data_IF_425062747369
#
_entry.id   IF_425062747369
#
_cell.length_a   1.000
_cell.length_b   1.000
_cell.length_c   1.000
_cell.angle_alpha   90.00
_cell.angle_beta   90.00
_cell.angle_gamma   90.00
#
_symmetry.space_group_name_H-M   'P 1'
#
loop_
_entity.id
_entity.type
_entity.pdbx_description
1 polymer ?
#
# COMPACT_ATOMS: atom_id res chain seq x y z
N UNK A 1 -13.78 76.68 10.79
CA UNK A 1 -13.53 75.73 9.86
C UNK A 1 -12.42 75.27 10.35
N UNK A 2 -12.95 74.28 11.36
CA UNK A 2 -13.14 72.49 11.21
C UNK A 2 -12.77 72.03 9.78
N UNK A 3 -11.87 71.06 9.59
CA UNK A 3 -11.83 70.00 9.32
C UNK A 3 -10.42 69.38 9.33
N UNK A 4 -10.59 68.21 10.31
CA UNK A 4 -9.58 67.20 10.36
C UNK A 4 -9.48 65.96 9.23
N UNK A 5 -8.37 65.39 8.63
CA UNK A 5 -8.32 64.20 8.01
C UNK A 5 -7.05 63.93 8.30
N UNK A 6 -6.78 62.78 9.58
CA UNK A 6 -6.23 62.13 9.42
C UNK A 6 -5.55 60.81 8.47
N UNK A 7 -4.63 60.88 7.67
CA UNK A 7 -4.50 59.46 7.10
C UNK A 7 -3.38 58.39 7.48
N UNK A 8 -3.87 57.24 7.72
CA UNK A 8 -2.79 56.02 8.30
C UNK A 8 -2.76 55.18 7.05
N UNK A 9 -1.46 54.54 7.59
CA UNK A 9 -1.53 52.83 7.19
C UNK A 9 -0.63 52.82 5.85
N UNK A 10 0.14 51.96 5.59
CA UNK A 10 1.19 50.94 5.53
C UNK A 10 1.47 50.82 3.94
N UNK A 11 2.80 50.96 3.50
CA UNK A 11 3.26 50.07 3.04
C UNK A 11 4.09 49.30 3.35
N UNK A 12 3.85 47.68 3.15
CA UNK A 12 4.11 46.75 3.33
C UNK A 12 3.28 45.16 2.22
N UNK A 13 3.56 45.78 1.59
CA UNK A 13 3.20 44.96 0.30
C UNK A 13 4.21 43.90 0.13
N UNK A 14 4.49 42.77 0.77
CA UNK A 14 4.97 41.79 0.79
C UNK A 14 4.94 40.06 0.45
N UNK A 15 4.53 40.55 -1.10
CA UNK A 15 4.55 39.15 -1.71
C UNK A 15 4.09 37.65 -0.56
N UNK A 16 3.22 36.92 -0.57
CA UNK A 16 2.55 35.45 -0.90
C UNK A 16 1.78 35.13 -1.74
N UNK A 17 2.00 35.66 -3.41
CA UNK A 17 1.27 35.22 -4.28
C UNK A 17 1.55 33.44 -4.78
N UNK A 18 1.41 32.63 -4.11
CA UNK A 18 1.98 31.01 -4.82
C UNK A 18 0.65 30.82 -5.38
N UNK A 19 -0.06 31.71 -6.53
CA UNK A 19 -0.47 30.82 -7.67
C UNK A 19 0.45 30.59 -8.86
N UNK A 20 0.67 29.38 -8.45
CA UNK A 20 1.79 28.44 -9.73
C UNK A 20 1.44 27.47 -9.55
N UNK A 21 0.96 26.80 -10.66
CA UNK A 21 0.98 25.72 -12.00
C UNK A 21 -0.07 24.74 -11.30
N UNK A 22 -1.36 25.49 -11.64
CA UNK A 22 -2.90 24.50 -12.20
C UNK A 22 -2.29 23.64 -13.07
N UNK A 23 -1.22 22.55 -13.19
CA UNK A 23 -0.98 21.63 -13.78
C UNK A 23 -1.61 20.36 -13.88
N UNK A 24 -2.41 19.51 -14.65
CA UNK A 24 -3.30 18.79 -14.82
C UNK A 24 -2.82 17.49 -13.89
N UNK A 25 -2.21 17.41 -12.72
CA UNK A 25 -2.17 16.13 -11.55
C UNK A 25 -1.11 16.98 -10.78
N UNK A 26 -1.69 18.26 -10.17
CA UNK A 26 -1.68 18.44 -8.66
C UNK A 26 -2.66 18.01 -8.46
N UNK A 27 -1.85 17.08 -6.94
CA UNK A 27 -3.10 16.46 -6.13
C UNK A 27 -3.48 17.71 -4.80
N UNK A 28 -4.17 18.41 -4.46
CA UNK A 28 -4.50 19.37 -3.65
C UNK A 28 -3.84 18.33 -2.22
N UNK A 29 -2.99 19.39 -1.36
CA UNK A 29 -2.15 19.26 -0.24
C UNK A 29 -3.43 19.41 0.99
N UNK A 30 -4.28 18.22 0.85
CA UNK A 30 -5.31 18.01 1.91
C UNK A 30 -5.28 16.52 2.13
N UNK A 31 -5.09 15.99 3.39
CA UNK A 31 -5.81 14.76 3.52
C UNK A 31 -6.23 13.70 2.22
N UNK A 32 -7.94 14.48 2.78
CA UNK A 32 -8.50 13.27 2.24
C UNK A 32 -8.14 13.54 0.37
N UNK A 33 -8.06 14.58 -0.39
CA UNK A 33 -7.24 14.16 -1.78
C UNK A 33 -6.64 13.55 -2.00
N UNK A 34 -4.93 13.75 -1.39
CA UNK A 34 -4.05 13.01 -0.84
C UNK A 34 -4.33 11.55 -1.24
N UNK A 35 -5.28 10.95 0.17
CA UNK A 35 -5.82 9.57 0.27
C UNK A 35 -5.99 9.21 -0.99
N UNK A 36 -7.24 9.87 -1.38
CA UNK A 36 -7.97 9.16 -3.01
C UNK A 36 -7.13 9.45 -4.12
N UNK A 37 -6.40 9.92 -4.24
CA UNK A 37 -4.92 9.92 -5.26
C UNK A 37 -4.14 8.46 -5.27
N UNK A 38 -4.04 8.76 -3.77
CA UNK A 38 -2.97 7.46 -3.71
C UNK A 38 -3.82 6.39 -4.23
N UNK A 39 -4.93 5.90 -3.51
CA UNK A 39 -5.94 4.75 -3.86
C UNK A 39 -6.43 4.40 -5.75
N UNK A 40 -6.40 5.55 -6.11
CA UNK A 40 -6.63 6.14 -7.74
C UNK A 40 -5.19 5.85 -8.60
N UNK A 41 -4.05 5.80 -7.61
CA UNK A 41 -2.71 5.21 -8.09
C UNK A 41 -2.77 3.57 -8.42
N UNK A 42 -3.00 4.03 -7.38
CA UNK A 42 -2.88 1.89 -6.94
C UNK A 42 -4.04 0.88 -7.77
N UNK A 43 -4.96 1.65 -8.35
CA UNK A 43 -6.18 1.12 -8.59
C UNK A 43 -5.73 1.08 -10.41
N UNK A 44 -5.05 2.31 -10.87
CA UNK A 44 -4.02 2.03 -12.12
C UNK A 44 -2.96 1.34 -11.89
N UNK A 45 -2.98 0.73 -11.28
CA UNK A 45 -1.32 0.38 -11.09
C UNK A 45 -0.09 0.87 -11.14
N UNK A 46 -0.30 2.32 -10.99
CA UNK A 46 0.72 3.56 -10.84
C UNK A 46 1.12 3.19 -9.56
N UNK A 47 2.34 2.71 -9.01
CA UNK A 47 3.18 2.34 -7.65
C UNK A 47 3.90 3.33 -7.66
N UNK A 48 4.54 3.67 -8.85
CA UNK A 48 5.61 4.99 -8.61
C UNK A 48 5.17 6.16 -8.46
N UNK A 49 3.75 6.49 -8.96
CA UNK A 49 2.62 7.64 -8.33
C UNK A 49 2.38 7.25 -7.11
N UNK A 50 2.01 6.28 -6.51
CA UNK A 50 1.10 6.14 -4.81
C UNK A 50 2.52 6.26 -4.67
N UNK A 51 4.00 6.07 -4.96
CA UNK A 51 4.93 6.40 -3.88
C UNK A 51 5.18 7.43 -3.52
N UNK A 52 4.77 8.45 -4.75
CA UNK A 52 4.87 9.98 -4.84
C UNK A 52 4.02 10.65 -3.38
N UNK A 53 3.17 9.93 -3.13
CA UNK A 53 1.91 10.34 -2.25
C UNK A 53 2.20 9.87 -0.78
N UNK A 54 2.99 8.48 -0.97
CA UNK A 54 3.27 7.97 0.48
C UNK A 54 4.32 8.24 1.19
N UNK A 55 4.15 8.27 2.74
CA UNK A 55 5.61 8.44 3.64
C UNK A 55 6.91 7.92 3.20
N UNK A 56 8.08 8.20 3.58
CA UNK A 56 9.46 7.51 3.20
C UNK A 56 8.86 6.22 3.97
N UNK A 57 8.85 5.92 5.32
CA UNK A 57 8.66 4.21 5.75
C UNK A 57 7.62 3.55 4.97
N UNK A 58 6.65 3.84 3.97
CA UNK A 58 5.83 3.51 2.80
C UNK A 58 6.76 2.24 1.65
N UNK A 59 8.23 2.73 1.58
CA UNK A 59 8.87 2.37 0.54
C UNK A 59 9.21 0.77 0.65
N UNK A 60 9.59 0.34 1.52
CA UNK A 60 9.47 -1.35 1.45
C UNK A 60 7.97 -2.25 1.44
N UNK A 61 6.51 -1.64 1.54
CA UNK A 61 5.75 -2.37 1.30
C UNK A 61 5.23 -2.45 0.08
N UNK A 62 5.44 -0.72 -0.48
CA UNK A 62 5.14 -0.29 -1.86
C UNK A 62 5.88 -1.30 -3.31
N UNK A 63 7.77 -1.01 -2.78
CA UNK A 63 8.91 -2.13 -3.48
C UNK A 63 8.20 -3.46 -3.27
N UNK A 64 8.34 -4.33 -2.50
CA UNK A 64 7.13 -5.66 -2.35
C UNK A 64 5.90 -5.70 -3.10
N UNK A 65 4.46 -4.93 -3.09
CA UNK A 65 3.75 -4.90 -3.84
C UNK A 65 3.96 -4.51 -5.63
N UNK A 66 5.25 -3.64 -6.01
CA UNK A 66 5.57 -3.60 -7.13
C UNK A 66 6.45 -5.12 -8.08
N UNK A 67 6.56 -5.53 -6.65
CA UNK A 67 7.63 -6.66 -7.19
C UNK A 67 6.52 -7.92 -7.56
N UNK A 68 5.82 -8.11 -6.53
CA UNK A 68 4.28 -9.07 -6.23
C UNK A 68 3.56 -8.83 -7.62
N UNK A 69 3.09 -7.72 -8.09
CA UNK A 69 3.05 -7.57 -9.80
C UNK A 69 3.84 -7.45 -10.50
N UNK A 70 4.84 -7.23 -10.89
CA UNK A 70 6.17 -7.52 -12.14
C UNK A 70 5.97 -9.51 -12.02
N UNK A 71 5.74 -9.91 -11.21
CA UNK A 71 5.85 -11.36 -10.92
C UNK A 71 4.37 -11.95 -11.48
N UNK A 72 3.39 -11.56 -11.09
CA UNK A 72 2.06 -11.91 -11.21
C UNK A 72 2.22 -11.57 -13.06
N UNK A 73 2.15 -10.45 -13.74
CA UNK A 73 2.59 -10.03 -15.13
C UNK A 73 3.26 -11.15 -15.90
N UNK A 74 4.73 -11.36 -15.20
CA UNK A 74 5.67 -12.36 -15.84
C UNK A 74 5.25 -14.04 -16.07
N UNK A 75 4.04 -14.24 -15.17
CA UNK A 75 3.21 -15.44 -14.73
C UNK A 75 1.88 -15.63 -15.72
N UNK A 76 1.55 -14.80 -16.10
CA UNK A 76 -0.13 -14.12 -15.92
C UNK A 76 -0.35 -15.25 -17.77
N UNK A 77 0.57 -15.69 -18.02
CA UNK A 77 0.54 -17.21 -19.13
C UNK A 77 0.09 -18.42 -18.42
N UNK A 78 0.56 -18.28 -17.11
CA UNK A 78 0.17 -19.64 -16.62
C UNK A 78 -0.88 -19.50 -15.82
N UNK A 79 -1.96 -19.83 -16.32
CA UNK A 79 -3.33 -19.59 -15.26
C UNK A 79 -3.46 -20.21 -14.29
N UNK A 80 -3.32 -19.60 -13.43
CA UNK A 80 -4.04 -19.94 -11.90
C UNK A 80 -5.26 -18.69 -11.87
N UNK A 81 -6.61 -20.04 -11.92
CA UNK A 81 -7.87 -19.46 -11.63
C UNK A 81 -8.18 -18.86 -10.15
N UNK A 82 -7.62 -17.51 -10.58
CA UNK A 82 -8.68 -16.92 -8.79
C UNK A 82 -9.40 -15.33 -9.25
N UNK A 83 -10.19 -15.72 -8.77
CA UNK A 83 -11.18 -14.15 -9.17
C UNK A 83 -10.77 -12.92 -9.08
N UNK A 84 -10.72 -12.48 -10.58
CA UNK A 84 -9.94 -11.12 -10.30
C UNK A 84 -10.91 -10.00 -9.87
N UNK A 85 -10.88 -9.95 -8.16
CA UNK A 85 -11.12 -8.57 -7.49
C UNK A 85 -10.49 -7.55 -8.26
N UNK A 86 -10.98 -6.87 -9.72
CA UNK A 86 -10.00 -5.72 -10.19
C UNK A 86 -9.89 -4.21 -9.69
N UNK A 87 -8.84 -4.08 -9.10
CA UNK A 87 -8.69 -2.96 -7.88
C UNK A 87 -9.18 -1.44 -8.53
N UNK A 88 -9.79 -1.37 -9.87
CA UNK A 88 -10.41 -0.47 -10.36
C UNK A 88 -11.70 -0.31 -9.74
N UNK A 89 -11.98 -1.47 -9.75
CA UNK A 89 -14.22 -1.85 -9.00
C UNK A 89 -13.99 -1.72 -7.90
N UNK A 90 -12.89 -2.37 -7.09
CA UNK A 90 -12.55 -1.91 -5.34
C UNK A 90 -12.56 -0.24 -5.24
N UNK A 91 -11.67 0.64 -5.65
CA UNK A 91 -11.83 1.81 -5.83
C UNK A 91 -13.19 2.72 -6.16
N UNK A 92 -13.48 2.22 -6.83
CA UNK A 92 -14.51 2.90 -6.98
C UNK A 92 -15.97 2.38 -6.05
N UNK A 93 -15.85 1.26 -5.33
CA UNK A 93 -16.55 1.24 -4.50
C UNK A 93 -16.26 1.71 -3.09
N UNK A 94 -15.22 2.07 -3.12
CA UNK A 94 -15.05 2.93 -1.76
C UNK A 94 -15.78 4.54 -1.63
N UNK A 95 -16.00 4.75 -0.11
CA UNK A 95 -16.48 6.41 0.03
C UNK A 95 -15.36 6.92 1.21
N UNK A 96 -14.38 8.08 0.77
CA UNK A 96 -14.25 8.53 1.71
C UNK A 96 -14.86 9.31 2.68
N UNK A 97 -14.33 9.30 3.82
CA UNK A 97 -15.69 10.19 4.93
C UNK A 97 -15.14 11.31 5.45
N UNK A 98 -14.84 11.32 6.76
CA UNK A 98 -14.33 12.23 7.53
C UNK A 98 -12.83 12.74 7.60
N UNK A 99 -12.69 13.71 7.83
CA UNK A 99 -10.87 13.92 8.14
C UNK A 99 -10.54 14.32 9.50
N UNK A 100 -9.78 13.83 10.37
CA UNK A 100 -9.34 13.80 11.61
C UNK A 100 -8.03 14.61 11.26
N UNK A 101 -7.71 15.51 12.00
CA UNK A 101 -6.01 15.85 12.18
C UNK A 101 -5.78 16.77 13.29
N UNK A 102 -4.36 16.00 13.34
CA UNK A 102 -3.62 16.02 14.96
C UNK A 102 -2.39 16.10 14.41
N UNK A 103 -2.66 17.54 14.32
CA UNK A 103 -1.08 18.28 14.47
C UNK A 103 -0.40 18.06 13.07
N UNK A 104 0.76 17.01 12.91
CA UNK A 104 1.58 16.48 11.68
C UNK A 104 0.97 15.06 11.20
N UNK A 105 -0.38 14.47 12.00
CA UNK A 105 -1.08 13.44 11.65
C UNK A 105 -2.25 13.81 11.21
N UNK A 106 -2.81 12.86 10.47
CA UNK A 106 -4.12 12.78 10.28
C UNK A 106 -4.96 11.66 9.84
N UNK A 107 -5.97 11.13 10.29
CA UNK A 107 -6.53 9.80 9.52
C UNK A 107 -8.17 10.16 8.95
N UNK A 108 -8.33 9.65 7.37
CA UNK A 108 -9.71 9.81 6.58
C UNK A 108 -9.79 8.48 6.83
N UNK A 109 -11.44 8.51 6.92
CA UNK A 109 -12.02 7.04 6.88
C UNK A 109 -12.43 6.64 5.87
N UNK A 110 -12.43 5.58 5.54
CA UNK A 110 -12.61 4.97 4.02
C UNK A 110 -13.66 3.76 4.37
N UNK A 111 -15.15 3.60 3.75
CA UNK A 111 -16.28 2.87 3.97
C UNK A 111 -16.04 1.82 2.39
N UNK A 112 -15.62 0.94 2.08
CA UNK A 112 -15.65 -0.09 0.84
C UNK A 112 -17.02 -0.86 1.04
N UNK A 113 -18.07 -0.40 0.17
CA UNK A 113 -19.59 -0.97 -0.10
C UNK A 113 -19.21 -2.48 -0.24
N UNK A 114 -18.93 -2.54 -1.12
CA UNK A 114 -18.04 -3.87 -1.74
C UNK A 114 -17.89 -4.73 -0.48
N UNK A 115 -17.00 -4.45 0.69
CA UNK A 115 -16.29 -5.93 1.46
C UNK A 115 -17.58 -5.49 2.79
N UNK A 116 -18.35 -3.76 3.10
CA UNK A 116 -19.01 -3.95 4.00
C UNK A 116 -18.15 -3.62 4.86
N UNK A 117 -16.91 -2.57 4.81
CA UNK A 117 -15.76 -2.48 5.70
C UNK A 117 -15.12 -1.19 5.94
N UNK A 118 -15.44 -0.78 7.36
CA UNK A 118 -14.74 0.64 6.98
C UNK A 118 -13.49 0.63 8.06
N UNK A 119 -12.54 1.56 7.39
CA UNK A 119 -10.72 1.85 8.08
C UNK A 119 -10.81 3.15 7.90
N UNK A 120 -9.84 3.00 9.13
CA UNK A 120 -9.15 4.69 9.03
C UNK A 120 -7.41 4.56 8.67
N UNK A 121 -7.68 5.51 7.60
CA UNK A 121 -6.45 5.49 6.79
C UNK A 121 -5.20 6.45 7.60
N UNK A 122 -4.10 6.48 7.61
CA UNK A 122 -3.22 7.16 8.46
C UNK A 122 -2.31 8.13 7.27
N UNK A 123 -2.67 9.39 7.64
CA UNK A 123 -1.70 10.23 7.06
C UNK A 123 -0.36 11.06 7.77
N UNK A 124 0.47 11.17 7.43
CA UNK A 124 1.69 11.89 8.17
C UNK A 124 2.14 13.40 7.23
N UNK A 125 2.27 14.41 7.91
CA UNK A 125 2.82 15.71 7.04
C UNK A 125 4.72 15.31 7.05
N UNK A 126 4.92 15.16 5.99
CA UNK A 126 6.70 15.23 5.51
C UNK A 126 6.77 16.24 4.49
N UNK A 127 8.03 16.72 4.87
CA UNK A 127 8.20 17.78 4.06
C UNK A 127 7.43 19.05 3.77
N UNK A 128 6.57 19.35 4.73
CA UNK A 128 5.29 20.15 4.54
C UNK A 128 4.18 20.03 3.88
N UNK A 129 4.28 18.32 3.00
CA UNK A 129 2.86 18.24 2.55
C UNK A 129 2.48 16.92 2.79
N UNK A 130 1.32 16.21 2.88
CA UNK A 130 0.64 15.49 3.43
C UNK A 130 1.20 14.31 2.36
N UNK A 131 0.95 12.97 3.28
CA UNK A 131 1.75 11.87 2.92
C UNK A 131 0.69 10.42 3.32
N UNK A 132 0.41 9.28 2.72
CA UNK A 132 0.17 8.60 3.03
C UNK A 132 0.62 7.55 3.93
N UNK A 133 0.43 6.94 4.96
CA UNK A 133 0.87 6.16 5.96
C UNK A 133 0.86 4.59 4.97
N UNK A 134 1.67 3.86 4.35
CA UNK A 134 1.23 2.57 3.74
C UNK A 134 2.78 2.09 4.47
N UNK A 135 3.26 2.11 5.56
CA UNK A 135 3.96 1.24 6.06
C UNK A 135 3.72 0.02 6.31
N UNK A 136 4.68 -0.83 6.42
CA UNK A 136 4.16 -2.48 7.04
C UNK A 136 3.77 -2.31 8.39
N UNK A 137 4.23 -1.61 8.87
CA UNK A 137 3.41 -1.06 10.66
C UNK A 137 2.21 -0.79 10.61
N UNK A 138 1.91 -0.07 9.74
CA UNK A 138 0.74 0.34 9.48
C UNK A 138 0.24 -0.26 9.13
N UNK A 139 0.25 -1.16 8.03
CA UNK A 139 -0.91 -2.32 7.54
C UNK A 139 -1.01 -3.41 8.69
N UNK A 140 0.61 -3.91 9.35
CA UNK A 140 0.23 -4.82 10.34
C UNK A 140 -0.73 -4.37 11.33
N UNK A 141 -0.72 -3.60 11.78
CA UNK A 141 -1.21 -2.55 13.00
C UNK A 141 -3.08 -2.72 12.35
N UNK A 142 -3.42 -2.01 11.22
CA UNK A 142 -4.70 -2.52 10.36
C UNK A 142 -5.06 -3.48 10.92
N UNK A 143 -4.27 -5.38 9.91
CA UNK A 143 -4.54 -6.41 9.80
C UNK A 143 -4.99 -7.21 11.78
N UNK A 144 -4.39 -6.16 12.20
CA UNK A 144 -4.00 -6.64 13.93
C UNK A 144 -5.61 -6.42 14.63
N UNK A 145 -6.07 -4.78 14.30
CA UNK A 145 -7.33 -4.06 14.55
C UNK A 145 -8.43 -4.52 14.00
N UNK A 146 -8.23 -5.05 12.73
CA UNK A 146 -9.96 -5.79 11.71
C UNK A 146 -9.89 -7.17 12.92
N UNK A 147 -8.91 -7.85 13.12
CA UNK A 147 -9.08 -9.43 13.29
C UNK A 147 -9.52 -8.86 15.00
N UNK A 148 -9.42 -8.11 16.23
CA UNK A 148 -9.28 -7.71 16.62
C UNK A 148 -11.02 -7.23 17.30
N UNK A 149 -11.53 -6.28 16.15
CA UNK A 149 -12.86 -5.79 15.99
C UNK A 149 -13.59 -7.30 15.41
N UNK A 150 -13.38 -7.82 15.08
CA UNK A 150 -13.86 -9.22 14.14
C UNK A 150 -14.62 -9.84 15.91
N UNK A 151 -13.70 -10.05 16.63
CA UNK A 151 -13.14 -10.65 17.82
C UNK A 151 -14.27 -10.23 19.16
N UNK A 152 -13.77 -8.71 18.74
CA UNK A 152 -15.01 -8.33 19.75
C UNK A 152 -16.30 -7.60 19.65
N UNK A 153 -17.10 -7.65 18.13
CA UNK A 153 -18.31 -7.36 17.83
C UNK A 153 -19.55 -8.93 17.46
N UNK A 154 -18.23 -10.14 17.72
CA UNK A 154 -19.16 -11.56 18.12
C UNK A 154 -20.10 -12.06 17.03
N UNK A 155 -19.74 -13.14 16.65
CA UNK A 155 -20.70 -14.16 16.43
C UNK A 155 -19.42 -15.75 15.88
N UNK A 156 -18.78 -16.34 16.62
CA UNK A 156 -18.87 -18.16 16.79
C UNK A 156 -17.89 -18.43 18.17
N UNK A 157 -18.55 -18.84 18.88
CA UNK A 157 -17.90 -19.62 19.84
C UNK A 157 -17.05 -20.77 19.85
N UNK A 158 -16.84 -20.65 18.08
CA UNK A 158 -15.96 -21.72 17.57
C UNK A 158 -14.25 -21.39 16.98
N UNK A 159 -14.26 -20.09 16.94
CA UNK A 159 -13.11 -19.92 16.15
C UNK A 159 -11.62 -19.51 16.81
N UNK A 160 -11.53 -20.38 18.28
CA UNK A 160 -10.86 -20.60 18.84
C UNK A 160 -9.60 -22.41 17.78
N UNK A 161 -10.52 -22.91 17.86
CA UNK A 161 -10.26 -24.34 16.62
C UNK A 161 -9.14 -23.63 15.04
N UNK A 162 -10.15 -23.00 14.75
CA UNK A 162 -9.73 -22.18 13.38
C UNK A 162 -8.71 -21.47 13.32
N UNK A 163 -8.76 -21.15 13.97
CA UNK A 163 -6.88 -19.69 13.72
C UNK A 163 -5.66 -21.29 14.63
N UNK A 164 -6.09 -21.73 15.49
CA UNK A 164 -4.95 -22.94 15.71
C UNK A 164 -5.26 -24.21 14.96
N UNK A 165 -6.10 -24.61 14.16
CA UNK A 165 -6.24 -25.38 13.23
C UNK A 165 -5.30 -24.49 11.97
N UNK A 166 -5.55 -23.53 11.82
CA UNK A 166 -4.63 -22.66 10.64
C UNK A 166 -3.36 -22.65 10.79
N UNK A 167 -2.75 -22.27 12.69
CA UNK A 167 -1.77 -22.07 12.71
C UNK A 167 -0.93 -23.55 12.52
N UNK A 168 -1.90 -24.49 13.21
CA UNK A 168 -1.09 -26.14 13.11
C UNK A 168 -1.55 -26.20 11.32
N UNK A 169 -1.92 -26.12 10.67
CA UNK A 169 -1.99 -26.50 9.31
C UNK A 169 -0.73 -25.62 8.66
N UNK A 170 -0.66 -24.00 9.19
CA UNK A 170 0.16 -23.58 8.36
C UNK A 170 2.23 -23.79 9.00
N UNK A 171 2.18 -24.61 10.23
CA UNK A 171 3.34 -25.12 10.47
C UNK A 171 3.33 -26.71 9.80
N UNK A 172 2.20 -27.19 10.31
CA UNK A 172 2.65 -28.25 8.98
C UNK A 172 2.72 -28.49 7.31
N UNK A 173 1.90 -27.32 6.93
CA UNK A 173 2.27 -27.12 5.89
C UNK A 173 3.80 -26.27 5.20
N UNK A 174 4.18 -25.31 6.31
CA UNK A 174 5.30 -24.76 6.01
C UNK A 174 6.55 -26.21 6.46
N UNK A 175 6.16 -27.48 7.77
CA UNK A 175 7.66 -27.92 7.30
C UNK A 175 7.28 -29.11 5.85
N UNK A 176 6.11 -29.71 6.20
CA UNK A 176 6.04 -31.22 5.49
C UNK A 176 6.12 -30.67 3.54
N UNK A 177 5.76 -29.54 3.59
CA UNK A 177 5.64 -28.86 2.20
C UNK A 177 6.82 -28.27 1.75
N UNK A 178 7.54 -27.76 2.63
CA UNK A 178 9.11 -27.48 1.83
C UNK A 178 9.97 -29.08 2.17
N UNK A 179 9.53 -30.03 3.46
CA UNK A 179 10.37 -30.64 2.96
C UNK A 179 10.09 -31.66 1.64
N UNK A 180 8.76 -32.00 1.50
CA UNK A 180 8.54 -32.16 -0.09
C UNK A 180 9.41 -31.45 -0.81
N UNK A 181 9.20 -30.17 -0.67
CA UNK A 181 9.60 -29.33 -1.98
C UNK A 181 11.12 -29.33 -1.89
N UNK A 182 11.63 -29.32 -0.61
CA UNK A 182 13.44 -29.61 -1.03
C UNK A 182 13.40 -30.98 -1.88
N UNK A 183 12.85 -32.14 -0.80
CA UNK A 183 12.84 -34.10 -1.57
C UNK A 183 12.82 -33.49 -3.06
N UNK A 184 11.37 -32.94 -3.41
CA UNK A 184 11.22 -32.70 -5.36
C UNK A 184 12.32 -32.10 -5.79
N UNK A 185 13.28 -30.85 -4.89
CA UNK A 185 14.05 -30.00 -5.83
C UNK A 185 15.32 -30.60 -5.76
N UNK A 186 15.24 -31.47 -4.85
CA UNK A 186 16.70 -32.33 -4.92
C UNK A 186 16.82 -33.80 -5.75
N UNK A 187 15.01 -34.36 -6.08
CA UNK A 187 15.11 -35.33 -7.13
C UNK A 187 15.39 -34.55 -8.60
N UNK A 188 14.91 -33.33 -8.52
CA UNK A 188 14.60 -32.23 -9.64
C UNK A 188 16.58 -32.40 -9.99
N UNK A 189 17.24 -32.06 -9.47
CA UNK A 189 18.42 -31.29 -9.66
C UNK A 189 19.40 -32.22 -9.54
N UNK A 190 19.00 -33.49 -9.08
CA UNK A 190 19.45 -35.18 -9.80
C UNK A 190 19.15 -35.60 -11.17
N UNK A 191 17.94 -35.00 -11.60
CA UNK A 191 17.64 -35.25 -12.67
C UNK A 191 17.81 -34.10 -14.07
N UNK A 192 17.62 -32.98 -12.90
CA UNK A 192 18.15 -32.12 -13.95
C UNK A 192 20.08 -31.93 -14.90
N UNK A 193 19.74 -32.16 -16.09
CA UNK A 193 21.44 -32.48 -16.91
C UNK A 193 22.32 -31.24 -16.19
N UNK A 194 23.68 -31.66 -15.94
CA UNK A 194 24.62 -30.64 -15.29
C UNK A 194 24.99 -29.03 -16.33
N UNK A 195 24.70 -29.35 -17.57
CA UNK A 195 24.81 -28.57 -18.56
C UNK A 195 23.81 -27.48 -18.26
N UNK A 196 22.60 -27.59 -17.76
CA UNK A 196 21.38 -26.74 -17.86
C UNK A 196 21.25 -26.34 -16.44
N UNK A 197 21.72 -26.47 -15.26
CA UNK A 197 22.04 -26.20 -14.40
C UNK A 197 23.06 -25.26 -14.46
N UNK A 198 23.99 -25.17 -15.60
CA UNK A 198 25.13 -24.30 -15.15
C UNK A 198 24.99 -23.12 -15.77
N UNK A 199 24.14 -23.47 -17.11
CA UNK A 199 23.19 -21.75 -17.41
C UNK A 199 22.10 -21.59 -16.94
N UNK A 200 21.46 -21.99 -15.88
CA UNK A 200 20.80 -21.67 -14.80
C UNK A 200 21.59 -20.59 -13.93
N UNK A 201 22.64 -21.35 -13.31
CA UNK A 201 23.99 -20.61 -12.61
C UNK A 201 24.20 -19.37 -13.30
N UNK A 202 24.90 -19.27 -14.42
CA UNK A 202 25.06 -17.99 -15.06
C UNK A 202 23.87 -17.09 -15.05
N UNK A 203 23.05 -17.50 -15.53
CA UNK A 203 21.50 -16.42 -15.92
C UNK A 203 21.43 -15.62 -14.35
N UNK A 204 21.46 -16.57 -13.37
CA UNK A 204 21.16 -15.88 -12.04
C UNK A 204 22.35 -14.76 -11.52
N UNK A 205 23.65 -15.00 -12.10
CA UNK A 205 25.22 -14.13 -11.96
C UNK A 205 24.74 -13.16 -12.90
N UNK A 206 24.31 -13.17 -14.00
CA UNK A 206 24.18 -12.25 -14.67
C UNK A 206 23.33 -11.00 -14.22
N UNK A 207 22.13 -11.43 -13.98
CA UNK A 207 20.55 -11.11 -13.12
C UNK A 207 21.25 -10.37 -12.01
N UNK A 208 22.32 -11.03 -10.86
CA UNK A 208 22.83 -10.54 -9.63
C UNK A 208 24.00 -9.07 -10.30
N UNK A 209 24.65 -9.02 -11.43
CA UNK A 209 25.49 -7.76 -11.83
C UNK A 209 25.04 -7.00 -12.69
N UNK A 210 23.61 -7.10 -13.11
CA UNK A 210 22.67 -6.07 -13.51
C UNK A 210 21.96 -5.03 -12.55
N UNK A 211 22.20 -5.49 -11.12
CA UNK A 211 21.52 -5.18 -10.09
C UNK A 211 22.71 -4.59 -9.58
N UNK A 212 24.01 -4.60 -9.73
CA UNK A 212 24.80 -3.53 -9.12
C UNK A 212 24.95 -2.40 -10.19
#
# INVERSE_FOLDING_TARGET
MRQTVTFFVAAAAMMLAITGCKGKGAVADDPKAVVMAFFERMANKDIDGAAKLATKDSKAALDMMKKGMDMAEKFKDMKTTEKDDDPAEEFASMEFGETKVDGDNATVSVYNKKKDDNFDFPLKREDGSWKVDFSMKTLMKMGMDKANEKRMNGTDENDEDEMNDAMEKMKNFSLDSLQKGLKMVDSALKTIDPEKLKKMQDAVKDLQKMNQ
#
